data_IF_961843236665
#
_entry.id   IF_961843236665
#
_cell.length_a   1.000
_cell.length_b   1.000
_cell.length_c   1.000
_cell.angle_alpha   90.00
_cell.angle_beta   90.00
_cell.angle_gamma   90.00
#
_symmetry.space_group_name_H-M   'P 1'
#
loop_
_entity.id
_entity.type
_entity.pdbx_description
1 polymer ?
#
# COMPACT_ATOMS: atom_id res chain seq x y z
N UNK A 1 -9.30 -19.06 -2.99
CA UNK A 1 -8.22 -17.51 -3.33
C UNK A 1 -7.10 -17.06 -2.15
N UNK A 2 -6.05 -17.04 -2.04
CA UNK A 2 -5.65 -16.00 -1.42
C UNK A 2 -5.87 -15.15 -0.52
N UNK A 3 -6.01 -15.05 1.30
CA UNK A 3 -6.69 -13.93 1.92
C UNK A 3 -5.58 -13.19 1.66
N UNK A 4 -6.41 -11.70 1.26
CA UNK A 4 -5.98 -10.54 1.00
C UNK A 4 -5.70 -9.73 2.08
N UNK A 5 -5.34 -8.83 2.51
CA UNK A 5 -5.49 -7.60 3.61
C UNK A 5 -5.10 -6.49 2.70
N UNK A 6 -5.80 -5.59 2.38
CA UNK A 6 -5.22 -3.79 2.16
C UNK A 6 -5.05 -3.31 3.83
N UNK A 7 -3.58 -2.74 3.90
CA UNK A 7 -3.38 -1.79 4.46
C UNK A 7 -3.87 -1.05 4.15
N UNK A 8 -4.81 0.29 4.02
CA UNK A 8 -5.06 1.61 3.43
C UNK A 8 -4.31 2.85 4.35
N UNK A 9 -3.14 3.57 3.88
CA UNK A 9 -2.82 4.34 4.17
C UNK A 9 -3.12 6.11 3.61
N UNK A 10 -3.97 6.94 4.30
CA UNK A 10 -4.78 8.08 3.60
C UNK A 10 -4.97 9.15 4.42
N UNK A 11 -4.21 10.34 4.92
CA UNK A 11 -4.80 10.75 5.80
C UNK A 11 -6.56 11.85 5.26
N UNK A 12 -7.02 11.94 3.92
CA UNK A 12 -7.82 12.70 3.74
C UNK A 12 -8.47 11.78 2.39
N UNK A 13 -8.53 10.45 3.02
CA UNK A 13 -8.77 9.04 1.97
C UNK A 13 -10.22 9.52 0.86
N UNK A 14 -11.31 10.73 1.95
CA UNK A 14 -12.95 10.69 1.41
C UNK A 14 -12.56 11.58 0.19
N UNK A 15 -11.40 12.32 0.41
CA UNK A 15 -11.41 13.68 -1.27
C UNK A 15 -9.85 13.32 -1.81
N UNK A 16 -9.33 12.10 -1.87
CA UNK A 16 -8.61 11.39 -2.74
C UNK A 16 -9.46 10.68 -3.66
N UNK A 17 -8.57 11.30 -5.12
CA UNK A 17 -9.27 10.88 -6.31
C UNK A 17 -8.44 9.77 -6.35
N UNK A 18 -7.39 9.56 -6.30
CA UNK A 18 -6.64 8.50 -6.96
C UNK A 18 -6.60 7.12 -6.06
N UNK A 19 -6.48 7.22 -4.37
CA UNK A 19 -6.38 5.97 -3.98
C UNK A 19 -8.08 5.17 -4.22
N UNK A 20 -9.25 6.21 -4.03
CA UNK A 20 -10.46 5.44 -4.26
C UNK A 20 -10.60 5.00 -5.72
N UNK A 21 -10.06 5.21 -6.23
CA UNK A 21 -10.26 4.27 -7.87
C UNK A 21 -9.69 3.74 -7.69
N UNK A 22 -8.16 3.11 -7.51
CA UNK A 22 -7.70 1.97 -7.13
C UNK A 22 -7.98 1.24 -6.11
N UNK A 23 -8.97 1.20 -4.78
CA UNK A 23 -9.29 0.73 -3.97
C UNK A 23 -10.44 0.32 -4.24
N UNK A 24 -10.92 1.09 -5.07
CA UNK A 24 -12.61 0.51 -5.50
C UNK A 24 -12.83 -0.75 -6.37
N UNK A 25 -11.72 0.07 -7.25
CA UNK A 25 -11.49 -1.16 -8.59
C UNK A 25 -10.75 -3.07 -8.01
N UNK A 26 -9.87 -2.59 -6.51
CA UNK A 26 -9.52 -3.88 -6.42
C UNK A 26 -10.53 -4.42 -5.24
N UNK A 27 -11.80 -3.72 -4.46
CA UNK A 27 -12.96 -4.54 -4.43
C UNK A 27 -13.47 -5.09 -5.18
N UNK A 28 -13.53 -4.99 -6.28
CA UNK A 28 -14.25 -5.54 -8.00
C UNK A 28 -13.36 -6.82 -8.22
N UNK A 29 -12.18 -6.73 -8.42
CA UNK A 29 -11.46 -7.99 -8.33
C UNK A 29 -11.13 -8.89 -7.19
N UNK A 30 -11.10 -8.71 -6.32
CA UNK A 30 -10.74 -9.40 -4.86
C UNK A 30 -12.16 -9.11 -3.77
N UNK A 31 -13.17 -9.37 -4.06
CA UNK A 31 -14.66 -9.11 -3.15
C UNK A 31 -14.36 -9.13 -1.85
N UNK A 32 -13.54 -10.61 -1.41
CA UNK A 32 -13.08 -10.97 -0.30
C UNK A 32 -11.80 -10.18 0.70
N UNK A 33 -11.44 -9.18 -0.15
CA UNK A 33 -10.14 -8.68 0.48
C UNK A 33 -10.66 -7.50 1.49
N UNK A 34 -10.18 -7.77 2.79
CA UNK A 34 -10.03 -7.30 4.45
C UNK A 34 -9.16 -5.87 3.89
N UNK A 35 -9.83 -4.76 4.60
CA UNK A 35 -9.10 -3.48 4.36
C UNK A 35 -9.02 -2.98 5.92
N UNK A 36 -7.97 -2.76 6.16
CA UNK A 36 -7.56 -1.78 7.02
C UNK A 36 -7.25 -0.86 6.85
N UNK A 37 -8.21 0.60 6.63
CA UNK A 37 -7.70 1.61 6.77
C UNK A 37 -7.19 2.78 7.88
N UNK A 38 -5.57 2.47 8.51
CA UNK A 38 -5.58 2.71 9.40
C UNK A 38 -5.62 4.13 9.37
N UNK A 39 -6.14 5.39 8.64
CA UNK A 39 -6.11 6.66 9.16
C UNK A 39 -7.52 6.69 9.43
N UNK A 40 -8.46 6.03 9.57
CA UNK A 40 -10.05 6.47 10.01
C UNK A 40 -9.97 5.38 10.96
N UNK A 41 -9.02 4.07 10.64
CA UNK A 41 -9.37 3.58 12.32
C UNK A 41 -8.18 4.37 13.65
N UNK A 42 -7.60 4.49 13.49
CA UNK A 42 -6.57 5.33 14.24
C UNK A 42 -6.50 7.12 13.65
N UNK A 43 -7.42 7.69 14.13
CA UNK A 43 -6.93 9.18 13.93
C UNK A 43 -6.49 9.89 14.74
N UNK A 44 -5.86 9.35 15.82
CA UNK A 44 -5.05 9.83 16.85
C UNK A 44 -3.69 9.28 17.01
N UNK A 45 -3.22 7.90 15.84
CA UNK A 45 -2.18 7.49 16.12
C UNK A 45 -2.04 6.59 16.52
N UNK A 46 -3.07 5.75 18.01
CA UNK A 46 -2.77 5.01 18.94
C UNK A 46 -3.59 3.80 18.06
N UNK A 47 -2.40 3.13 17.48
CA UNK A 47 -2.75 1.81 17.06
C UNK A 47 -2.84 0.86 17.66
N UNK A 48 -4.18 0.33 17.55
CA UNK A 48 -4.27 -1.64 18.49
C UNK A 48 -3.60 -2.57 17.57
N UNK A 49 -2.54 -2.45 17.97
CA UNK A 49 -1.74 -3.11 17.81
C UNK A 49 -1.62 -4.97 17.62
N UNK A 50 -2.30 -5.26 18.40
CA UNK A 50 -2.93 -6.82 18.75
C UNK A 50 -4.31 -7.30 17.50
N UNK A 51 -5.13 -6.16 17.49
CA UNK A 51 -6.16 -6.54 16.06
C UNK A 51 -5.16 -6.34 14.74
N UNK A 52 -4.39 -5.45 14.32
CA UNK A 52 -3.95 -4.88 13.21
C UNK A 52 -3.08 -6.91 12.95
N UNK A 53 -2.12 -6.99 14.37
CA UNK A 53 -1.61 -8.55 14.18
C UNK A 53 -2.82 -9.64 13.43
N UNK A 54 -3.59 -9.53 14.43
CA UNK A 54 -4.96 -10.68 14.32
C UNK A 54 -5.18 -10.76 12.48
N UNK A 55 -5.43 -9.50 11.84
CA UNK A 55 -5.80 -9.68 10.31
C UNK A 55 -4.49 -9.85 9.78
N UNK A 56 -3.09 -9.43 10.23
CA UNK A 56 -2.12 -10.12 9.44
C UNK A 56 -1.91 -11.60 9.61
N UNK A 57 -1.95 -12.02 10.30
CA UNK A 57 -1.78 -13.36 10.62
C UNK A 57 -2.96 -14.13 9.28
N UNK A 58 -4.22 -13.80 9.38
CA UNK A 58 -5.35 -14.56 8.47
C UNK A 58 -5.30 -14.30 7.38
N UNK A 59 -4.54 -13.07 7.11
CA UNK A 59 -3.82 -12.78 5.57
C UNK A 59 -2.21 -13.82 4.72
N UNK A 60 -2.43 -14.14 3.79
CA UNK A 60 -1.73 -14.72 2.40
C UNK A 60 -0.85 -13.94 2.55
N UNK A 61 -1.47 -12.14 1.80
CA UNK A 61 -1.31 -11.74 1.03
C UNK A 61 -1.18 -9.94 1.61
N UNK A 62 -0.13 -9.71 1.64
CA UNK A 62 -0.56 -7.69 2.35
C UNK A 62 -0.13 -6.85 1.68
N UNK A 63 -1.30 -5.84 1.30
CA UNK A 63 -1.12 -5.17 -0.02
C UNK A 63 -0.99 -3.43 0.89
N UNK A 64 0.13 -2.40 0.64
CA UNK A 64 0.04 -1.26 1.47
C UNK A 64 0.12 -0.57 0.17
N UNK A 65 -1.38 0.39 0.27
CA UNK A 65 -2.14 1.35 -0.72
C UNK A 65 -1.94 2.29 0.17
N UNK A 66 -1.19 3.77 -0.86
CA UNK A 66 -0.58 5.05 -0.04
C UNK A 66 -0.40 5.44 -1.46
N UNK A 67 -0.71 6.90 -0.88
CA UNK A 67 -0.20 8.34 -2.00
C UNK A 67 1.40 8.29 -1.12
N UNK A 68 2.15 8.63 -2.14
CA UNK A 68 3.43 9.18 -1.85
C UNK A 68 3.76 10.61 -1.21
N UNK A 69 3.57 10.93 0.00
CA UNK A 69 4.38 12.10 0.50
C UNK A 69 5.98 12.33 0.46
N UNK A 70 6.34 13.14 0.01
CA UNK A 70 7.64 13.83 -0.10
C UNK A 70 8.73 12.21 0.04
N UNK A 71 8.59 11.41 -1.28
CA UNK A 71 9.22 10.63 -1.04
C UNK A 71 9.44 9.18 -0.52
N UNK A 72 8.59 9.34 0.72
CA UNK A 72 8.14 8.44 1.41
C UNK A 72 6.40 7.62 1.47
N UNK A 73 6.51 7.13 2.71
CA UNK A 73 4.79 6.69 2.66
C UNK A 73 3.73 7.61 3.76
N UNK A 74 2.71 7.80 3.39
CA UNK A 74 2.32 8.81 4.97
C UNK A 74 3.04 8.26 6.43
N UNK A 75 2.86 8.87 7.21
CA UNK A 75 3.68 9.18 8.65
C UNK A 75 3.02 8.05 9.13
N UNK A 76 2.01 7.70 9.26
CA UNK A 76 0.63 6.45 9.63
C UNK A 76 1.00 5.38 9.66
N UNK A 77 1.30 5.14 7.92
CA UNK A 77 2.11 3.80 7.47
C UNK A 77 3.50 3.37 7.97
N UNK A 78 4.00 4.44 8.29
CA UNK A 78 5.76 4.40 8.80
C UNK A 78 5.62 3.98 10.12
N UNK A 79 4.54 4.21 10.92
CA UNK A 79 4.27 4.17 12.72
C UNK A 79 3.40 2.42 12.76
N UNK A 80 2.76 2.29 12.02
CA UNK A 80 1.95 1.04 11.81
C UNK A 80 3.09 -0.02 11.82
N UNK A 81 4.20 -0.19 10.78
CA UNK A 81 4.73 -0.69 10.79
C UNK A 81 5.87 -0.97 11.57
N UNK A 82 6.40 0.09 12.70
CA UNK A 82 7.25 0.23 13.45
C UNK A 82 6.73 -0.38 14.85
N UNK A 83 4.98 -0.19 15.12
CA UNK A 83 4.60 -0.57 16.09
C UNK A 83 3.54 -2.30 15.83
N UNK A 84 3.30 -2.50 15.01
CA UNK A 84 2.89 -4.11 14.52
C UNK A 84 4.13 -4.96 14.10
N UNK A 85 5.14 -4.89 13.55
CA UNK A 85 6.09 -5.32 13.22
C UNK A 85 7.00 -5.71 14.02
N UNK A 86 6.40 -5.78 15.53
CA UNK A 86 7.41 -5.84 16.53
C UNK A 86 7.65 -7.00 16.79
N UNK A 87 8.94 -6.86 17.67
CA UNK A 87 9.96 -8.13 18.50
C UNK A 87 8.96 -9.11 18.95
N UNK A 88 8.96 -10.43 18.58
CA UNK A 88 8.25 -11.88 19.21
C UNK A 88 7.15 -11.56 18.37
N UNK A 89 6.85 -10.80 17.16
CA UNK A 89 5.95 -11.18 16.03
C UNK A 89 6.15 -11.52 14.62
N UNK A 90 7.01 -10.37 14.40
CA UNK A 90 7.69 -10.21 12.74
C UNK A 90 8.84 -10.77 12.66
N UNK A 91 9.61 -10.38 14.00
CA UNK A 91 11.22 -10.56 14.21
C UNK A 91 11.73 -11.35 15.58
N UNK A 92 12.79 -11.61 15.67
CA UNK A 92 13.55 -12.31 17.07
C UNK A 92 13.02 -13.31 16.97
N UNK A 93 13.85 -14.27 17.71
CA UNK A 93 13.83 -15.45 18.01
C UNK A 93 12.45 -16.38 18.14
N UNK A 94 11.34 -16.05 18.69
CA UNK A 94 9.82 -16.45 18.90
C UNK A 94 9.33 -16.06 17.54
N UNK A 95 9.44 -15.07 16.82
CA UNK A 95 8.92 -13.72 15.65
C UNK A 95 8.66 -15.03 14.58
N UNK A 96 8.82 -13.82 13.60
CA UNK A 96 8.56 -14.50 12.01
C UNK A 96 7.36 -15.02 11.77
N UNK A 97 6.35 -14.53 12.49
CA UNK A 97 4.63 -14.90 12.37
C UNK A 97 4.25 -14.26 10.66
N UNK A 98 4.69 -13.43 10.08
CA UNK A 98 4.84 -13.30 9.02
C UNK A 98 5.72 -14.11 7.69
N UNK A 99 6.32 -14.98 8.20
CA UNK A 99 7.31 -15.57 7.36
C UNK A 99 6.52 -16.46 5.89
N UNK A 100 6.75 -16.04 4.90
CA UNK A 100 6.34 -16.79 3.52
C UNK A 100 4.94 -15.91 2.88
N UNK A 101 4.54 -15.16 3.86
CA UNK A 101 3.46 -14.27 3.24
C UNK A 101 3.90 -13.26 2.12
N UNK A 102 3.49 -12.80 1.28
CA UNK A 102 3.49 -11.93 0.43
C UNK A 102 3.05 -10.44 1.02
N UNK A 103 4.39 -9.70 0.12
CA UNK A 103 4.05 -7.98 0.50
C UNK A 103 3.79 -7.56 -1.27
N UNK A 104 2.80 -6.82 -1.62
CA UNK A 104 2.67 -5.55 -2.30
C UNK A 104 2.35 -4.40 -2.08
N UNK A 105 3.29 -3.27 -3.10
CA UNK A 105 3.21 -2.08 -2.79
C UNK A 105 2.31 -1.61 -3.59
N UNK A 106 1.26 -0.93 -3.84
CA UNK A 106 0.68 0.31 -4.55
C UNK A 106 0.41 1.63 -4.16
N UNK A 107 0.92 2.47 -4.68
CA UNK A 107 1.44 4.22 -4.72
C UNK A 107 0.81 4.70 -5.89
N UNK A 108 0.47 5.89 -5.12
CA UNK A 108 -0.07 7.25 -6.33
C UNK A 108 0.88 8.35 -6.32
N UNK A 109 1.08 9.25 -6.93
CA UNK A 109 2.35 9.89 -7.11
C UNK A 109 1.47 11.22 -7.68
N UNK A 110 2.09 12.50 -7.01
CA UNK A 110 1.36 13.64 -7.56
C UNK A 110 2.25 14.21 -9.08
N UNK A 111 3.53 13.97 -8.69
CA UNK A 111 5.22 14.25 -9.80
C UNK A 111 4.84 13.52 -10.67
N UNK A 112 5.58 14.11 -12.08
CA UNK A 112 5.53 13.58 -13.19
C UNK A 112 6.41 12.70 -13.45
N UNK A 113 6.26 11.69 -14.25
CA UNK A 113 7.13 10.15 -14.37
C UNK A 113 8.69 10.00 -14.39
N UNK A 114 8.67 11.77 -15.33
CA UNK A 114 10.45 11.93 -15.74
C UNK A 114 10.86 12.50 -14.72
N UNK A 115 10.04 12.93 -13.33
CA UNK A 115 11.12 13.45 -12.33
C UNK A 115 11.55 11.87 -11.31
N UNK A 116 10.74 11.09 -11.63
CA UNK A 116 11.47 9.45 -10.84
C UNK A 116 12.29 9.17 -11.33
N UNK A 117 13.19 9.55 -12.41
CA UNK A 117 14.43 9.28 -13.12
C UNK A 117 15.89 9.05 -12.05
N UNK A 118 16.96 8.29 -12.29
CA UNK A 118 18.12 8.22 -12.12
C UNK A 118 18.41 8.51 -10.46
N UNK A 119 18.51 10.06 -10.09
CA UNK A 119 18.52 10.02 -8.13
C UNK A 119 16.96 9.35 -7.57
N UNK A 120 16.39 9.90 -8.66
CA UNK A 120 14.83 9.70 -7.57
C UNK A 120 14.50 8.55 -8.27
N UNK A 121 14.83 7.61 -8.77
CA UNK A 121 14.37 6.45 -9.32
C UNK A 121 13.42 5.47 -8.46
N UNK A 122 12.01 5.34 -8.65
CA UNK A 122 11.07 4.30 -8.12
C UNK A 122 11.78 3.35 -7.29
N UNK A 123 12.25 1.96 -8.04
CA UNK A 123 13.42 1.25 -7.23
C UNK A 123 13.66 1.63 -5.57
N UNK A 124 14.33 2.29 -5.94
CA UNK A 124 15.11 2.86 -4.49
C UNK A 124 14.02 3.70 -3.51
N UNK A 125 12.80 4.28 -3.79
CA UNK A 125 11.46 4.47 -2.88
C UNK A 125 10.81 3.10 -2.37
N UNK A 126 10.85 2.42 -3.37
CA UNK A 126 10.12 1.14 -2.85
C UNK A 126 11.51 0.08 -1.92
N UNK A 127 12.88 -0.18 -2.65
CA UNK A 127 13.58 -0.66 -1.95
C UNK A 127 13.49 -0.55 0.24
N UNK A 128 13.25 0.64 0.99
CA UNK A 128 12.79 0.06 1.84
C UNK A 128 11.60 -0.46 2.24
N UNK A 129 10.66 -0.99 1.56
CA UNK A 129 9.37 -1.75 1.75
C UNK A 129 10.33 -3.07 1.71
N UNK A 130 10.56 -3.44 0.41
CA UNK A 130 11.51 -4.83 -0.04
C UNK A 130 11.97 -5.36 0.74
N UNK A 131 13.16 -4.30 1.58
CA UNK A 131 14.59 -4.64 2.68
C UNK A 131 13.13 -5.04 4.11
N UNK A 132 11.99 -4.56 4.57
CA UNK A 132 10.95 -4.55 5.36
C UNK A 132 10.44 -5.86 5.03
N UNK A 133 10.04 -6.58 3.98
CA UNK A 133 9.72 -7.78 3.88
C UNK A 133 11.10 -8.56 4.06
N UNK A 134 11.74 -8.55 3.37
CA UNK A 134 13.09 -9.40 3.47
C UNK A 134 13.46 -10.18 4.84
N UNK A 135 13.26 -8.53 5.60
CA UNK A 135 14.04 -8.81 6.99
C UNK A 135 12.92 -9.63 7.80
N UNK A 136 11.61 -9.84 7.42
CA UNK A 136 10.75 -10.29 8.08
C UNK A 136 10.08 -11.88 7.74
N UNK A 137 11.06 -12.19 6.54
CA UNK A 137 10.79 -13.30 6.09
C UNK A 137 10.04 -13.31 5.20
N UNK A 138 9.26 -12.43 4.91
CA UNK A 138 7.84 -11.89 3.66
C UNK A 138 8.60 -12.38 2.47
N UNK A 139 7.98 -12.86 1.34
CA UNK A 139 8.27 -12.59 -0.39
C UNK A 139 7.87 -10.86 -0.74
N UNK A 140 8.71 -10.45 -1.02
CA UNK A 140 8.52 -8.92 -2.08
C UNK A 140 7.82 -9.94 -2.98
N UNK A 141 6.35 -9.37 -3.37
CA UNK A 141 5.40 -9.36 -3.82
C UNK A 141 5.73 -8.53 -5.43
N UNK A 142 6.54 -7.55 -5.15
CA UNK A 142 6.90 -6.49 -6.47
C UNK A 142 5.52 -4.81 -5.66
N UNK A 143 5.70 -4.14 -6.86
CA UNK A 143 4.71 -3.05 -6.81
C UNK A 143 4.03 -2.22 -8.08
N UNK A 144 3.30 -1.18 -7.58
CA UNK A 144 2.44 -0.46 -8.81
C UNK A 144 2.02 0.60 -7.93
N UNK A 145 1.91 1.48 -9.82
CA UNK A 145 2.05 2.57 -9.20
C UNK A 145 1.44 3.64 -10.84
N UNK A 146 0.80 4.65 -9.92
CA UNK A 146 0.75 5.80 -11.03
C UNK A 146 0.70 7.17 -10.50
N UNK A 147 1.83 7.65 -11.81
CA UNK A 147 2.32 9.42 -11.71
C UNK A 147 1.14 10.04 -12.46
N UNK A 148 1.71 11.45 -12.03
CA UNK A 148 0.62 12.62 -12.56
C UNK A 148 -0.79 13.01 -11.82
N UNK A 149 -1.15 12.12 -10.72
CA UNK A 149 -1.67 12.51 -10.37
C UNK A 149 -1.55 13.96 -9.54
N UNK A 150 -2.25 14.80 -9.85
CA UNK A 150 -1.67 16.19 -8.60
C UNK A 150 -3.14 16.32 -8.07
N UNK A 151 -2.79 17.12 -7.45
CA UNK A 151 -4.24 17.70 -6.29
C UNK A 151 -5.23 17.95 -6.94
N UNK A 152 -4.73 18.90 -7.64
CA UNK A 152 -5.68 19.98 -8.81
C UNK A 152 -6.24 18.79 -10.25
N UNK A 153 -6.43 17.48 -9.58
CA UNK A 153 -6.84 16.38 -11.06
C UNK A 153 -7.75 17.07 -11.46
N UNK A 154 -8.89 17.23 -10.30
CA UNK A 154 -10.54 17.05 -10.33
C UNK A 154 -11.29 18.29 -11.24
N UNK A 155 -10.04 19.51 -11.01
CA UNK A 155 -10.34 20.51 -11.75
C UNK A 155 -9.80 20.61 -13.52
N UNK A 156 -9.73 19.07 -14.31
CA UNK A 156 -9.42 19.05 -15.38
C UNK A 156 -10.23 17.76 -16.25
N UNK A 157 -11.68 17.82 -16.25
CA UNK A 157 -12.01 16.29 -16.23
C UNK A 157 -11.76 15.72 -17.31
N UNK A 158 -10.95 15.94 -18.62
CA UNK A 158 -10.45 15.22 -19.56
C UNK A 158 -9.16 14.37 -19.33
N UNK A 159 -8.14 15.40 -18.40
CA UNK A 159 -7.49 14.88 -17.62
C UNK A 159 -7.22 13.84 -16.71
N UNK A 160 -8.79 13.96 -15.95
CA UNK A 160 -9.32 12.60 -14.89
C UNK A 160 -9.37 11.53 -15.26
N UNK A 161 -10.16 11.94 -16.52
CA UNK A 161 -10.63 10.26 -17.50
C UNK A 161 -9.56 9.78 -17.24
N UNK A 162 -8.51 10.29 -18.34
CA UNK A 162 -7.45 9.61 -18.49
C UNK A 162 -6.66 8.53 -17.35
N UNK A 163 -6.63 9.44 -16.16
CA UNK A 163 -5.93 8.96 -15.13
C UNK A 163 -6.58 8.04 -14.26
N UNK A 164 -7.86 7.72 -14.83
CA UNK A 164 -8.89 6.98 -14.20
C UNK A 164 -8.44 5.50 -14.92
N UNK A 165 -8.53 6.07 -15.94
CA UNK A 165 -7.80 4.47 -16.74
C UNK A 165 -6.68 4.11 -16.02
N UNK A 166 -5.39 4.59 -15.95
CA UNK A 166 -4.35 4.21 -15.58
C UNK A 166 -4.52 3.68 -14.29
N UNK A 167 -5.18 4.26 -13.20
CA UNK A 167 -5.32 3.83 -12.00
C UNK A 167 -6.01 2.55 -11.90
N UNK A 168 -7.21 2.38 -12.96
CA UNK A 168 -7.82 1.31 -13.01
C UNK A 168 -7.04 -0.49 -13.29
N UNK A 169 -5.67 0.39 -14.17
CA UNK A 169 -5.06 -0.37 -14.62
C UNK A 169 -3.47 -0.91 -13.98
N UNK A 170 -3.28 0.40 -12.97
CA UNK A 170 -2.40 -0.32 -11.83
C UNK A 170 -3.28 -0.99 -10.47
N UNK A 171 -4.50 -0.93 -10.59
CA UNK A 171 -5.15 -1.94 -9.66
C UNK A 171 -5.15 -3.24 -10.23
N UNK A 172 -5.39 -3.25 -11.81
CA UNK A 172 -5.37 -4.50 -12.57
C UNK A 172 -4.15 -5.28 -12.00
N UNK A 173 -2.81 -4.63 -12.36
CA UNK A 173 -1.65 -5.25 -11.91
C UNK A 173 -1.22 -5.15 -10.37
N UNK A 174 -1.61 -4.64 -9.83
CA UNK A 174 -1.91 -5.11 -7.75
C UNK A 174 -2.15 -6.25 -7.97
N UNK A 175 -3.60 -6.93 -8.86
CA UNK A 175 -4.30 -8.18 -8.88
C UNK A 175 -3.56 -9.52 -9.32
N UNK A 176 -2.70 -9.03 -10.43
CA UNK A 176 -1.82 -9.70 -11.04
C UNK A 176 -1.08 -10.35 -9.99
N UNK A 177 -0.46 -9.61 -9.55
CA UNK A 177 1.19 -10.00 -8.46
C UNK A 177 -0.02 -10.45 -7.54
N UNK A 178 -1.45 -10.38 -6.92
CA UNK A 178 -1.73 -11.23 -5.88
C UNK A 178 -1.79 -12.74 -6.07
N UNK A 179 -2.13 -12.61 -7.65
CA UNK A 179 -2.36 -14.50 -8.48
C UNK A 179 -0.69 -14.69 -8.78
N UNK A 180 0.54 -14.47 -8.67
CA UNK A 180 1.49 -14.79 -9.10
C UNK A 180 2.27 -15.01 -7.76
#
# INVERSE_FOLDING_TARGET
>A
MSKVLLVLSHPNFKDSFANKIVVDKLKTLIPDMEISHIDALYPDGKINVKAEQEKLLKADTIIFQFPMFWFKSPYLLSKWVEDVFAHGFAYGSSGYKLEGKKLIVSITMGGEEKEFKGKFDLERLVGPFECTALFVKMKFGGYAYTFDIPFTIKDTPDVAKVKKEQLEKQAEKVFSLVKN
#
